data_IF_783408211261
#
_entry.id   IF_783408211261
#
_cell.length_a   1.000
_cell.length_b   1.000
_cell.length_c   1.000
_cell.angle_alpha   90.00
_cell.angle_beta   90.00
_cell.angle_gamma   90.00
#
_symmetry.space_group_name_H-M   'P 1'
#
loop_
_entity.id
_entity.type
_entity.pdbx_description
1 polymer ?
#
# COMPACT_ATOMS: atom_id res chain seq x y z
N UNK A 1 -54.51 20.79 -52.37
CA UNK A 1 -52.97 20.90 -52.58
C UNK A 1 -53.25 22.43 -51.74
N UNK A 2 -52.04 22.89 -50.92
CA UNK A 2 -51.77 22.02 -49.67
C UNK A 2 -51.55 23.29 -48.13
N UNK A 3 -51.60 22.55 -47.09
CA UNK A 3 -51.40 22.76 -45.94
C UNK A 3 -50.11 23.70 -45.13
N UNK A 4 -50.17 24.74 -45.02
CA UNK A 4 -49.46 25.73 -44.59
C UNK A 4 -49.01 24.97 -43.10
N UNK A 5 -47.80 24.04 -43.24
CA UNK A 5 -47.61 23.63 -41.71
C UNK A 5 -46.20 24.91 -41.20
N UNK A 6 -46.69 25.63 -40.20
CA UNK A 6 -45.97 26.02 -39.46
C UNK A 6 -44.47 25.62 -39.00
N UNK A 7 -43.41 26.26 -39.47
CA UNK A 7 -42.25 25.53 -39.11
C UNK A 7 -42.32 26.21 -37.25
N UNK A 8 -42.13 25.53 -36.16
CA UNK A 8 -41.87 25.83 -34.77
C UNK A 8 -40.61 25.95 -34.96
N UNK A 9 -39.61 26.68 -34.25
CA UNK A 9 -38.61 27.53 -34.52
C UNK A 9 -38.01 26.88 -33.13
N UNK A 10 -36.98 25.60 -33.54
CA UNK A 10 -36.42 24.41 -32.40
C UNK A 10 -35.62 25.58 -31.57
N UNK A 11 -35.31 26.00 -29.90
CA UNK A 11 -34.97 26.06 -29.28
C UNK A 11 -33.54 25.69 -29.16
N UNK A 12 -32.58 26.68 -29.09
CA UNK A 12 -31.33 26.44 -28.72
C UNK A 12 -31.03 24.90 -27.70
N UNK A 13 -29.99 23.94 -27.59
CA UNK A 13 -29.74 23.26 -26.91
C UNK A 13 -29.54 24.13 -25.89
N UNK A 14 -30.11 23.67 -24.98
CA UNK A 14 -29.57 24.20 -22.95
C UNK A 14 -27.98 23.30 -23.32
N UNK A 15 -27.05 24.04 -22.53
CA UNK A 15 -25.54 23.80 -22.47
C UNK A 15 -25.82 23.38 -21.30
N UNK A 16 -25.04 21.44 -21.59
CA UNK A 16 -24.82 20.58 -20.67
C UNK A 16 -23.70 21.15 -19.92
N UNK A 17 -24.23 21.37 -18.42
CA UNK A 17 -23.66 21.55 -17.45
C UNK A 17 -22.82 21.26 -17.31
N UNK A 18 -21.43 21.34 -17.54
CA UNK A 18 -20.06 20.75 -17.07
C UNK A 18 -19.62 20.58 -16.05
N UNK A 19 -20.31 18.86 -15.52
CA UNK A 19 -20.19 18.25 -14.05
C UNK A 19 -19.15 18.96 -13.15
N UNK A 20 -18.88 19.60 -12.18
CA UNK A 20 -18.19 20.33 -11.83
C UNK A 20 -16.84 19.32 -11.21
N UNK A 21 -15.62 19.14 -11.47
CA UNK A 21 -14.62 18.19 -11.58
C UNK A 21 -14.69 18.10 -9.71
N UNK A 22 -15.12 16.61 -9.47
CA UNK A 22 -14.95 16.26 -8.02
C UNK A 22 -13.79 16.92 -7.30
N UNK A 23 -14.13 17.35 -6.23
CA UNK A 23 -13.03 18.11 -5.43
C UNK A 23 -12.21 17.08 -4.72
N UNK A 24 -10.58 17.11 -5.55
CA UNK A 24 -9.53 16.30 -5.20
C UNK A 24 -9.49 16.52 -3.63
N UNK A 25 -9.29 15.41 -2.76
CA UNK A 25 -8.86 15.18 -1.38
C UNK A 25 -7.55 16.33 -1.11
N UNK A 26 -6.61 16.02 -2.03
CA UNK A 26 -5.39 16.23 -1.59
C UNK A 26 -5.01 17.06 -3.35
N UNK A 27 -5.35 18.47 -3.12
CA UNK A 27 -4.78 19.15 -4.29
C UNK A 27 -3.78 19.54 -4.49
N UNK A 28 -2.99 19.08 -5.78
CA UNK A 28 -1.65 19.62 -6.01
C UNK A 28 -1.93 21.40 -6.50
N UNK A 29 -0.89 21.95 -6.03
CA UNK A 29 -0.65 23.40 -6.87
C UNK A 29 0.24 23.38 -7.43
N UNK A 30 0.16 23.81 -8.61
CA UNK A 30 1.20 23.45 -9.41
C UNK A 30 3.02 24.14 -9.58
N UNK A 31 2.67 25.95 -8.95
CA UNK A 31 3.45 26.42 -8.55
C UNK A 31 4.22 25.87 -7.19
N UNK A 32 3.45 25.89 -6.03
CA UNK A 32 4.07 25.46 -5.00
C UNK A 32 5.55 24.20 -5.35
N UNK A 33 4.22 22.99 -6.11
CA UNK A 33 5.30 21.77 -6.63
C UNK A 33 6.37 22.32 -7.16
N UNK A 34 6.64 23.10 -8.38
CA UNK A 34 7.85 23.29 -8.89
C UNK A 34 8.30 24.32 -8.16
N UNK A 35 7.94 25.48 -7.19
CA UNK A 35 9.08 26.19 -6.27
C UNK A 35 9.82 25.05 -5.49
N UNK A 36 9.05 23.88 -4.41
CA UNK A 36 9.40 23.50 -3.41
C UNK A 36 10.41 22.18 -3.92
N UNK A 37 10.12 21.64 -5.60
CA UNK A 37 11.04 20.84 -6.20
C UNK A 37 12.36 21.41 -6.47
N UNK A 38 12.20 23.01 -7.04
CA UNK A 38 13.51 23.72 -7.17
C UNK A 38 14.05 23.85 -6.11
N UNK A 39 13.64 24.45 -5.45
CA UNK A 39 14.56 24.66 -4.02
C UNK A 39 15.09 23.07 -3.38
N UNK A 40 14.40 22.14 -3.33
CA UNK A 40 14.83 21.05 -2.70
C UNK A 40 16.17 20.13 -3.99
N UNK A 41 15.88 20.62 -5.17
CA UNK A 41 16.78 20.34 -6.10
C UNK A 41 18.10 20.84 -6.22
N UNK A 42 18.33 22.06 -5.86
CA UNK A 42 19.49 22.69 -5.24
C UNK A 42 20.03 22.05 -4.34
N UNK A 43 19.02 21.18 -3.20
CA UNK A 43 19.83 20.57 -2.24
C UNK A 43 20.94 19.06 -2.55
N UNK A 44 19.74 18.78 -3.49
CA UNK A 44 20.15 17.43 -3.93
C UNK A 44 21.28 17.42 -4.65
N UNK A 45 21.09 18.95 -5.91
CA UNK A 45 22.98 19.20 -6.40
C UNK A 45 24.11 18.60 -5.95
N UNK A 46 24.08 19.33 -4.71
CA UNK A 46 25.00 19.02 -3.63
C UNK A 46 25.71 17.98 -3.66
N UNK A 47 24.59 16.63 -3.44
CA UNK A 47 25.12 15.57 -3.11
C UNK A 47 25.13 14.36 -4.46
N UNK A 48 24.68 14.99 -5.47
CA UNK A 48 24.41 13.88 -6.28
C UNK A 48 24.54 15.25 -7.98
N UNK A 49 25.63 14.55 -7.97
CA UNK A 49 26.70 15.71 -9.29
C UNK A 49 25.71 15.81 -10.54
N UNK A 50 25.37 14.49 -10.90
CA UNK A 50 24.81 14.25 -12.35
C UNK A 50 23.66 13.00 -11.69
N UNK A 51 22.60 13.11 -12.82
CA UNK A 51 21.28 12.27 -12.79
C UNK A 51 21.14 12.19 -13.83
N UNK A 52 21.23 11.37 -14.41
CA UNK A 52 20.87 10.99 -16.12
C UNK A 52 19.66 9.90 -15.99
N UNK A 53 18.42 10.10 -16.55
CA UNK A 53 17.48 9.36 -17.06
C UNK A 53 17.73 8.66 -18.02
N UNK A 54 17.10 7.44 -18.33
CA UNK A 54 17.22 7.11 -19.19
C UNK A 54 15.52 6.41 -19.72
N UNK A 55 15.06 6.34 -21.30
CA UNK A 55 14.22 5.77 -21.33
C UNK A 55 13.23 7.15 -20.84
N UNK A 56 13.17 8.42 -20.51
CA UNK A 56 12.09 9.72 -20.38
C UNK A 56 11.40 9.62 -21.40
N UNK A 57 11.66 9.61 -22.71
CA UNK A 57 10.96 9.78 -24.01
C UNK A 57 9.76 8.41 -24.22
N UNK A 58 9.97 7.41 -23.14
CA UNK A 58 8.70 6.26 -23.35
C UNK A 58 7.45 6.89 -22.37
N UNK A 59 7.74 7.94 -21.68
CA UNK A 59 6.87 8.85 -20.17
C UNK A 59 6.10 9.39 -21.16
N UNK A 60 4.57 9.31 -21.16
CA UNK A 60 3.49 9.95 -21.87
C UNK A 60 3.65 11.16 -21.30
N UNK A 61 3.45 12.50 -22.21
CA UNK A 61 3.61 13.83 -21.57
C UNK A 61 1.93 14.29 -21.09
N UNK A 62 1.40 13.45 -21.56
CA UNK A 62 -0.13 13.52 -21.64
C UNK A 62 -1.21 12.68 -21.06
N UNK A 63 -2.61 12.89 -20.54
CA UNK A 63 -3.19 11.78 -19.98
C UNK A 63 -3.10 11.54 -18.47
N UNK A 64 -3.51 10.38 -17.94
CA UNK A 64 -3.56 9.19 -16.50
C UNK A 64 -1.82 8.46 -16.54
N UNK A 65 -1.01 8.83 -16.11
CA UNK A 65 -0.16 7.38 -15.68
C UNK A 65 0.41 7.71 -13.94
N UNK A 66 -0.45 6.10 -13.93
CA UNK A 66 0.33 5.40 -12.74
C UNK A 66 1.88 4.67 -12.73
N UNK A 67 2.69 5.56 -12.12
CA UNK A 67 4.30 5.54 -11.92
C UNK A 67 4.97 4.23 -10.77
N UNK A 68 4.52 2.68 -11.10
CA UNK A 68 5.74 2.29 -10.26
C UNK A 68 6.88 2.14 -10.12
N UNK A 69 7.79 2.99 -9.13
CA UNK A 69 9.26 3.24 -8.53
C UNK A 69 9.73 1.96 -7.97
N UNK A 70 10.73 1.51 -7.99
CA UNK A 70 11.59 0.41 -7.37
C UNK A 70 13.01 0.00 -8.15
N UNK A 71 13.56 -0.41 -7.52
CA UNK A 71 14.02 -0.89 -6.11
C UNK A 71 14.37 1.19 -5.18
N UNK A 72 14.16 0.88 -4.25
CA UNK A 72 14.33 2.57 -3.59
C UNK A 72 15.33 2.29 -2.27
N UNK A 73 16.08 3.03 -2.22
CA UNK A 73 16.98 2.88 -0.68
C UNK A 73 16.79 4.21 -0.07
N UNK A 74 16.20 5.13 -0.62
CA UNK A 74 15.88 6.22 0.52
C UNK A 74 14.97 6.97 0.34
N UNK A 75 13.63 6.09 0.65
CA UNK A 75 12.17 6.71 0.85
C UNK A 75 11.92 8.14 0.05
N UNK A 76 12.28 9.05 0.75
CA UNK A 76 12.50 10.35 0.36
C UNK A 76 13.23 10.75 -0.68
N UNK A 77 14.50 10.64 -1.04
CA UNK A 77 15.54 11.07 -1.54
C UNK A 77 15.45 10.72 -3.19
N UNK A 78 15.01 9.31 -3.63
CA UNK A 78 14.59 8.63 -4.79
C UNK A 78 13.60 9.34 -5.36
N UNK A 79 12.39 9.43 -4.52
CA UNK A 79 11.12 10.12 -4.55
C UNK A 79 11.29 11.47 -5.36
N UNK A 80 12.35 12.57 -4.37
CA UNK A 80 11.98 13.56 -4.74
C UNK A 80 13.21 13.84 -6.34
N UNK A 81 14.33 12.57 -6.33
CA UNK A 81 15.17 12.47 -7.95
C UNK A 81 13.76 12.55 -9.06
N UNK A 82 13.05 11.27 -8.65
CA UNK A 82 11.43 11.13 -9.63
C UNK A 82 11.07 11.99 -9.91
N UNK A 83 10.50 12.61 -8.98
CA UNK A 83 9.25 13.76 -9.41
C UNK A 83 9.72 14.90 -10.30
N UNK A 84 11.36 15.76 -9.33
CA UNK A 84 12.45 15.99 -10.06
C UNK A 84 12.80 15.93 -12.34
N UNK A 85 13.06 14.75 -11.79
CA UNK A 85 13.41 14.28 -13.03
C UNK A 85 11.88 14.07 -14.27
N UNK A 86 10.96 13.49 -13.68
CA UNK A 86 9.41 13.16 -14.75
C UNK A 86 9.58 15.08 -14.79
N UNK A 87 9.17 15.96 -13.86
CA UNK A 87 9.03 17.58 -14.45
C UNK A 87 10.12 17.87 -15.57
N UNK A 88 11.70 17.39 -15.21
CA UNK A 88 12.38 18.51 -16.34
C UNK A 88 12.12 17.49 -17.80
N UNK A 89 11.98 16.23 -17.63
CA UNK A 89 12.25 15.51 -18.82
C UNK A 89 10.90 15.31 -19.21
N UNK A 90 9.39 15.28 -19.01
CA UNK A 90 8.16 14.93 -19.40
C UNK A 90 7.28 15.74 -19.03
N UNK A 91 8.18 16.90 -18.47
CA UNK A 91 6.54 18.04 -18.31
C UNK A 91 6.17 17.76 -17.23
N UNK A 92 5.89 16.75 -16.11
CA UNK A 92 4.78 16.05 -15.59
C UNK A 92 4.95 15.85 -13.85
N UNK A 93 3.89 15.98 -13.25
CA UNK A 93 3.80 16.49 -11.88
C UNK A 93 3.46 15.16 -11.44
N UNK A 94 4.13 14.56 -10.10
CA UNK A 94 3.62 13.03 -9.67
C UNK A 94 3.40 13.19 -8.13
N UNK A 95 2.13 12.88 -7.73
CA UNK A 95 1.40 12.94 -6.48
C UNK A 95 2.40 11.20 -6.01
N UNK A 96 3.20 11.18 -4.88
CA UNK A 96 3.55 10.19 -4.25
C UNK A 96 2.57 9.72 -3.21
N UNK A 97 2.49 8.68 -2.72
CA UNK A 97 1.76 7.51 -1.87
C UNK A 97 2.55 7.58 -1.05
N UNK A 98 2.80 7.88 -0.02
CA UNK A 98 3.37 8.74 1.63
C UNK A 98 2.79 7.80 2.54
N UNK A 99 3.57 7.19 3.55
CA UNK A 99 3.19 6.76 4.65
C UNK A 99 2.25 7.63 5.87
N UNK A 100 1.25 7.08 5.95
CA UNK A 100 0.42 8.44 6.94
C UNK A 100 1.48 8.98 8.73
N UNK A 101 1.94 7.47 9.08
CA UNK A 101 2.70 7.85 10.05
C UNK A 101 3.94 8.57 9.83
N UNK A 102 4.56 8.62 8.64
CA UNK A 102 5.60 9.81 8.12
C UNK A 102 5.01 11.03 7.68
N UNK A 103 4.00 11.61 7.88
CA UNK A 103 3.03 13.04 7.55
C UNK A 103 2.99 13.77 8.59
N UNK A 104 4.14 13.95 9.59
CA UNK A 104 4.28 14.92 10.50
C UNK A 104 5.27 15.85 10.34
N UNK A 105 5.35 17.03 11.13
CA UNK A 105 6.77 18.32 10.92
C UNK A 105 6.75 18.19 9.74
N UNK A 106 8.32 18.70 9.71
CA UNK A 106 8.98 18.70 8.09
C UNK A 106 8.28 18.13 7.02
N UNK A 107 8.27 16.14 7.14
CA UNK A 107 8.25 16.09 5.90
C UNK A 107 6.10 16.04 5.87
N UNK A 108 5.64 15.82 6.80
CA UNK A 108 4.60 16.75 6.82
C UNK A 108 3.83 17.97 5.85
N UNK A 109 4.91 18.54 6.35
CA UNK A 109 4.79 19.82 5.28
C UNK A 109 5.12 19.65 3.92
N UNK A 110 6.26 19.39 3.74
CA UNK A 110 6.85 19.21 2.52
C UNK A 110 6.06 18.23 1.50
N UNK A 111 5.32 17.00 2.05
CA UNK A 111 4.29 16.56 1.15
C UNK A 111 3.37 16.80 0.68
N UNK A 112 2.73 17.88 1.35
CA UNK A 112 1.83 18.90 0.63
C UNK A 112 2.28 19.90 0.05
N UNK A 113 3.28 20.20 -0.07
CA UNK A 113 4.07 21.20 -1.38
C UNK A 113 3.90 20.17 -2.59
N UNK A 114 4.04 18.71 -2.46
CA UNK A 114 4.36 18.04 -3.53
C UNK A 114 3.08 17.26 -4.29
N UNK A 115 2.07 17.62 -3.53
CA UNK A 115 0.40 17.07 -3.66
C UNK A 115 0.52 15.28 -3.01
N UNK A 116 1.15 14.92 -2.27
CA UNK A 116 1.17 13.65 -2.14
C UNK A 116 0.24 13.01 -1.69
N UNK A 117 -0.15 11.97 -1.13
CA UNK A 117 -1.49 11.27 -0.87
C UNK A 117 -0.85 10.35 0.54
N UNK A 118 -1.49 10.95 1.84
CA UNK A 118 -1.01 10.04 3.07
C UNK A 118 -1.43 8.56 3.08
N UNK A 119 -1.32 7.49 3.22
CA UNK A 119 -1.67 6.44 2.98
C UNK A 119 -1.34 5.65 4.13
N UNK A 120 -2.49 5.12 5.02
CA UNK A 120 -2.92 4.37 6.72
C UNK A 120 -2.16 3.03 5.90
N UNK A 121 -1.32 1.83 6.79
CA UNK A 121 -0.71 0.95 6.46
C UNK A 121 -1.20 0.03 7.85
N UNK A 122 -1.35 -1.12 7.77
CA UNK A 122 -1.70 -1.69 8.96
C UNK A 122 -1.18 -2.01 9.77
N UNK A 123 0.44 -2.29 9.26
CA UNK A 123 1.87 -2.43 10.31
C UNK A 123 1.89 -0.53 11.25
N UNK A 124 1.39 0.13 10.50
CA UNK A 124 1.67 1.56 11.13
C UNK A 124 0.85 1.79 12.44
N UNK A 125 -0.63 0.99 12.90
CA UNK A 125 -1.56 0.99 13.42
C UNK A 125 -1.18 -1.09 14.21
N UNK A 126 0.08 -1.36 14.15
CA UNK A 126 -0.03 -2.37 14.85
C UNK A 126 0.60 -2.34 16.29
N UNK A 127 -0.50 -3.22 17.16
CA UNK A 127 -0.09 -3.47 18.95
C UNK A 127 0.10 -4.62 19.17
N UNK A 128 1.04 -4.58 19.70
CA UNK A 128 1.38 -5.87 20.42
C UNK A 128 -0.18 -6.42 21.24
N UNK A 129 -0.25 -7.79 21.09
CA UNK A 129 -1.50 -8.14 20.88
C UNK A 129 -1.56 -8.85 22.68
N UNK A 130 -2.33 -9.78 23.73
CA UNK A 130 -2.07 -10.16 24.95
C UNK A 130 -2.23 -11.30 24.54
N UNK A 131 -1.23 -12.14 25.28
CA UNK A 131 -0.90 -13.59 25.05
C UNK A 131 -0.14 -14.05 24.32
N UNK A 132 -0.20 -15.49 24.23
CA UNK A 132 0.18 -15.91 23.24
C UNK A 132 -0.02 -16.85 22.33
N UNK A 133 -0.04 -17.07 20.85
CA UNK A 133 -0.48 -17.48 19.85
C UNK A 133 0.42 -18.48 19.23
N UNK A 134 0.00 -19.95 19.10
CA UNK A 134 0.30 -20.95 17.96
C UNK A 134 -0.47 -21.85 17.14
N UNK A 135 0.00 -22.57 16.26
CA UNK A 135 -1.01 -22.93 15.24
C UNK A 135 -0.98 -24.31 15.79
N UNK A 136 -2.24 -24.92 15.99
CA UNK A 136 -2.66 -26.50 16.63
C UNK A 136 -2.14 -27.48 15.70
N UNK A 137 -3.00 -27.25 14.54
CA UNK A 137 -2.51 -28.45 13.23
C UNK A 137 -2.20 -27.85 12.35
N UNK A 138 -0.71 -27.70 12.59
CA UNK A 138 -0.06 -27.23 10.48
C UNK A 138 -0.35 -27.82 9.64
N UNK A 139 -0.92 -28.87 9.80
CA UNK A 139 -0.78 -29.71 8.58
C UNK A 139 -2.55 -29.82 8.45
N UNK A 140 -3.11 -30.18 8.66
CA UNK A 140 -4.78 -30.20 8.14
C UNK A 140 -5.22 -29.16 8.45
N UNK A 141 -5.24 -28.17 9.13
CA UNK A 141 -5.65 -26.98 9.25
C UNK A 141 -4.88 -25.88 9.51
N UNK A 142 -3.90 -25.30 8.69
CA UNK A 142 -3.19 -24.25 8.62
C UNK A 142 -3.58 -23.59 8.87
N UNK A 143 -4.93 -22.21 8.91
CA UNK A 143 -5.94 -21.46 9.04
C UNK A 143 -6.12 -20.93 10.63
N UNK A 144 -6.41 -22.24 11.33
CA UNK A 144 -6.72 -22.13 12.46
C UNK A 144 -5.74 -21.89 13.83
N UNK A 145 -5.58 -20.25 13.91
CA UNK A 145 -4.55 -19.95 15.76
C UNK A 145 -5.85 -19.78 16.51
N UNK A 146 -4.92 -20.96 17.84
CA UNK A 146 -5.16 -20.84 18.66
C UNK A 146 -4.51 -19.63 19.62
N UNK A 147 -5.09 -19.21 20.36
CA UNK A 147 -3.90 -18.36 22.03
C UNK A 147 -4.13 -18.63 23.12
N UNK A 148 -3.11 -18.33 23.94
CA UNK A 148 -3.19 -18.63 25.24
C UNK A 148 -3.34 -17.60 26.08
N UNK A 149 -4.17 -17.44 26.88
CA UNK A 149 -4.81 -16.19 27.54
C UNK A 149 -5.15 -15.12 26.82
N UNK A 150 -5.37 -15.05 25.03
CA UNK A 150 -5.61 -14.07 24.57
C UNK A 150 -6.96 -13.33 24.31
N UNK A 151 -6.82 -12.22 23.91
CA UNK A 151 -8.76 -11.78 24.15
C UNK A 151 -9.30 -11.19 22.42
N UNK A 152 -9.19 -12.06 21.66
CA UNK A 152 -9.73 -11.79 20.26
C UNK A 152 -11.31 -11.66 20.34
N UNK A 153 -11.67 -10.73 19.59
CA UNK A 153 -12.82 -9.90 19.86
C UNK A 153 -13.38 -9.02 20.79
N UNK A 154 -12.51 -9.28 21.96
CA UNK A 154 -13.16 -8.40 23.36
C UNK A 154 -11.95 -6.90 23.86
N UNK A 155 -12.16 -6.54 22.21
CA UNK A 155 -11.04 -5.15 22.54
C UNK A 155 -9.71 -5.44 21.54
N UNK A 156 -9.07 -6.85 21.76
CA UNK A 156 -8.34 -7.07 20.72
C UNK A 156 -8.49 -7.77 19.44
N UNK A 157 -8.23 -7.24 18.28
CA UNK A 157 -8.16 -8.26 17.35
C UNK A 157 -9.55 -7.88 16.47
N UNK A 158 -9.86 -7.50 15.12
CA UNK A 158 -11.23 -8.02 14.26
C UNK A 158 -11.06 -8.22 13.16
N UNK A 159 -11.93 -8.42 12.65
CA UNK A 159 -12.40 -8.73 11.13
C UNK A 159 -11.94 -8.57 10.32
N UNK A 160 -11.48 -8.74 9.36
CA UNK A 160 -10.50 -8.15 8.67
C UNK A 160 -9.32 -7.16 8.79
N UNK A 161 -8.94 -7.28 10.36
CA UNK A 161 -7.77 -6.77 10.88
C UNK A 161 -6.69 -7.65 10.31
N UNK A 162 -5.29 -7.58 10.70
CA UNK A 162 -4.52 -7.86 10.06
C UNK A 162 -3.41 -8.65 11.80
N UNK A 163 -3.12 -10.03 11.45
CA UNK A 163 -2.37 -10.20 12.20
C UNK A 163 -0.72 -10.40 11.69
N UNK A 164 0.26 -9.96 12.89
CA UNK A 164 1.66 -9.85 12.63
C UNK A 164 2.75 -10.88 13.77
N UNK A 165 3.71 -11.29 12.61
CA UNK A 165 4.77 -12.34 13.64
C UNK A 165 5.86 -11.59 13.54
N UNK A 166 6.34 -12.20 14.76
CA UNK A 166 7.65 -11.23 14.99
C UNK A 166 8.75 -11.01 13.80
N UNK A 167 9.57 -9.96 13.68
CA UNK A 167 11.02 -9.66 12.86
C UNK A 167 11.95 -11.07 13.73
N UNK A 168 12.76 -12.14 12.65
CA UNK A 168 14.09 -12.59 13.37
C UNK A 168 14.84 -11.95 12.50
N UNK A 169 16.72 -12.23 13.27
CA UNK A 169 17.36 -11.62 12.88
C UNK A 169 17.56 -11.97 11.54
N UNK A 170 17.47 -10.65 9.98
CA UNK A 170 17.40 -10.93 8.67
C UNK A 170 16.45 -11.21 8.03
N UNK A 171 15.27 -12.03 9.01
CA UNK A 171 14.00 -12.26 7.86
C UNK A 171 12.92 -11.28 8.86
N UNK A 172 12.41 -10.72 7.53
CA UNK A 172 10.93 -10.10 7.79
C UNK A 172 9.84 -10.82 8.89
N UNK A 173 9.31 -10.33 9.34
CA UNK A 173 7.87 -11.03 9.95
C UNK A 173 7.05 -11.47 9.33
N UNK A 174 6.50 -12.12 8.91
CA UNK A 174 5.30 -12.55 8.22
C UNK A 174 4.27 -11.84 9.15
N UNK A 175 2.99 -11.49 7.73
CA UNK A 175 1.67 -10.86 8.41
C UNK A 175 0.39 -11.39 7.40
N UNK A 176 -0.69 -11.44 7.83
CA UNK A 176 -2.02 -12.33 7.65
C UNK A 176 -3.30 -11.40 7.70
N UNK A 177 -4.37 -11.29 6.68
CA UNK A 177 -5.49 -11.13 7.95
C UNK A 177 -6.43 -12.20 8.21
N UNK A 178 -7.13 -11.45 9.54
CA UNK A 178 -8.07 -12.41 9.82
C UNK A 178 -9.44 -12.32 9.47
N UNK A 179 -9.87 -13.40 8.69
CA UNK A 179 -10.45 -14.12 7.87
C UNK A 179 -11.90 -14.11 8.93
N UNK A 180 -12.16 -14.38 10.51
CA UNK A 180 -13.10 -14.85 11.32
C UNK A 180 -12.14 -14.94 12.73
N UNK A 181 -13.19 -14.48 13.47
CA UNK A 181 -13.18 -14.33 15.07
C UNK A 181 -13.94 -15.20 15.30
N UNK A 182 -13.56 -16.80 16.06
CA UNK A 182 -14.30 -17.92 16.54
C UNK A 182 -14.81 -17.66 17.89
N UNK A 183 -13.66 -17.32 18.77
CA UNK A 183 -13.86 -16.80 20.65
C UNK A 183 -12.67 -15.98 20.95
N UNK A 184 -12.82 -15.84 21.94
CA UNK A 184 -11.44 -15.10 22.66
C UNK A 184 -10.32 -15.52 22.54
N UNK A 185 -9.92 -16.86 22.49
CA UNK A 185 -8.94 -17.83 22.18
C UNK A 185 -8.53 -18.35 20.71
N UNK A 186 -9.00 -18.08 20.01
CA UNK A 186 -9.33 -18.55 18.15
C UNK A 186 -9.83 -17.76 17.61
N UNK A 187 -9.04 -17.78 16.65
CA UNK A 187 -9.13 -17.16 15.11
C UNK A 187 -8.96 -17.79 13.78
N UNK A 188 -9.52 -17.42 12.78
CA UNK A 188 -9.11 -17.86 11.38
C UNK A 188 -8.41 -17.47 10.79
N UNK A 189 -7.48 -17.58 9.83
CA UNK A 189 -6.67 -16.65 8.95
C UNK A 189 -7.13 -16.97 7.73
N UNK A 190 -7.11 -15.35 6.85
CA UNK A 190 -7.52 -15.70 5.49
C UNK A 190 -6.52 -17.07 4.32
N UNK A 191 -5.10 -17.44 4.51
CA UNK A 191 -4.21 -17.25 4.40
C UNK A 191 -3.30 -18.54 4.73
N UNK A 192 -2.80 -19.66 5.20
CA UNK A 192 -2.20 -20.12 5.76
C UNK A 192 -0.26 -18.99 5.80
N UNK A 193 0.33 -19.02 6.69
CA UNK A 193 1.37 -18.96 6.80
C UNK A 193 2.87 -19.63 6.04
N UNK A 194 3.17 -18.55 5.26
CA UNK A 194 4.62 -19.96 4.37
C UNK A 194 5.97 -19.06 4.73
N UNK A 195 7.03 -19.93 4.79
CA UNK A 195 8.15 -20.45 4.65
C UNK A 195 8.39 -20.73 6.10
N UNK A 196 10.03 -21.00 6.03
CA UNK A 196 9.98 -21.64 7.42
C UNK A 196 10.03 -21.10 8.71
N UNK A 197 10.59 -19.36 9.32
CA UNK A 197 10.25 -18.97 10.45
C UNK A 197 8.87 -19.11 10.73
N UNK A 198 7.97 -18.18 9.91
CA UNK A 198 6.26 -17.93 10.37
C UNK A 198 5.91 -19.44 11.36
N UNK A 199 6.06 -20.67 10.58
CA UNK A 199 6.00 -21.91 11.01
C UNK A 199 6.64 -22.51 12.54
N UNK A 200 8.04 -22.18 11.94
CA UNK A 200 8.86 -22.46 13.21
C UNK A 200 8.51 -21.70 14.34
N UNK A 201 8.16 -20.34 14.36
CA UNK A 201 7.46 -19.42 15.55
C UNK A 201 5.96 -20.21 15.67
N UNK A 202 5.05 -20.39 15.44
CA UNK A 202 3.96 -21.01 15.66
C UNK A 202 3.82 -22.45 15.64
N UNK A 203 4.99 -22.94 15.87
CA UNK A 203 4.90 -24.53 16.00
C UNK A 203 5.86 -24.87 17.25
N UNK A 204 6.71 -24.15 17.21
CA UNK A 204 8.26 -24.14 17.78
C UNK A 204 9.08 -25.44 16.83
N UNK A 205 8.18 -25.77 16.01
CA UNK A 205 9.42 -27.22 15.40
C UNK A 205 10.53 -26.94 14.68
N UNK A 206 11.18 -27.62 14.05
CA UNK A 206 12.45 -27.75 13.62
C UNK A 206 12.51 -28.64 12.27
N UNK A 207 11.64 -29.55 11.92
CA UNK A 207 11.46 -30.36 10.92
C UNK A 207 11.16 -29.45 9.33
N UNK A 208 10.83 -28.14 9.45
CA UNK A 208 10.11 -27.39 7.99
C UNK A 208 11.22 -27.19 7.48
N UNK A 209 11.13 -27.42 5.98
CA UNK A 209 12.07 -26.85 5.01
C UNK A 209 11.85 -25.34 5.03
N UNK A 210 12.87 -24.86 3.78
CA UNK A 210 12.68 -23.24 3.52
C UNK A 210 11.69 -22.91 2.58
N UNK A 211 10.55 -23.91 2.21
CA UNK A 211 9.60 -23.19 1.71
C UNK A 211 8.75 -23.24 2.82
N UNK A 212 8.59 -24.03 3.40
CA UNK A 212 7.29 -24.28 4.75
C UNK A 212 6.89 -25.80 4.39
N UNK A 213 7.24 -26.45 3.85
CA UNK A 213 6.95 -27.96 4.31
C UNK A 213 7.27 -28.55 5.77
N UNK A 214 6.13 -29.53 6.05
CA UNK A 214 7.14 -30.24 7.19
C UNK A 214 7.25 -31.67 6.83
N UNK A 215 8.51 -31.84 6.70
CA UNK A 215 8.99 -32.89 6.84
C UNK A 215 8.67 -34.38 7.49
N UNK A 216 8.03 -34.22 8.99
CA UNK A 216 7.58 -35.09 9.12
C UNK A 216 6.15 -35.05 9.44
N UNK A 217 5.40 -35.65 8.78
CA UNK A 217 3.63 -35.24 8.82
C UNK A 217 3.10 -36.20 9.85
N UNK A 218 3.96 -37.29 10.64
CA UNK A 218 3.09 -38.17 12.22
C UNK A 218 2.70 -37.24 13.30
N UNK A 219 3.92 -36.39 12.96
CA UNK A 219 3.36 -35.10 14.38
C UNK A 219 2.35 -34.21 13.69
N UNK A 220 1.30 -34.37 14.54
CA UNK A 220 0.14 -33.92 14.04
C UNK A 220 -0.23 -32.55 15.44
N UNK A 221 1.06 -31.78 15.23
CA UNK A 221 0.68 -30.09 16.29
C UNK A 221 1.93 -29.83 16.62
N UNK A 222 2.05 -28.83 17.44
CA UNK A 222 3.60 -28.02 18.05
C UNK A 222 4.19 -28.98 18.44
N UNK A 223 5.58 -28.26 18.76
CA UNK A 223 6.86 -29.28 19.63
C UNK A 223 6.16 -29.60 20.87
N UNK A 224 6.11 -30.67 21.75
CA UNK A 224 5.90 -30.75 23.40
C UNK A 224 6.82 -29.97 24.15
N UNK A 225 5.98 -28.89 25.13
CA UNK A 225 6.49 -27.56 25.89
C UNK A 225 6.45 -26.26 24.97
N UNK A 226 6.17 -26.30 23.93
CA UNK A 226 6.17 -25.21 23.46
C UNK A 226 4.13 -24.52 23.60
N UNK A 227 5.04 -23.02 24.35
CA UNK A 227 3.93 -22.12 24.69
C UNK A 227 3.42 -21.42 23.86
N UNK A 228 3.67 -20.69 22.46
CA UNK A 228 2.94 -20.05 22.08
C UNK A 228 4.53 -19.02 21.46
N UNK A 229 3.69 -18.36 20.79
CA UNK A 229 4.60 -16.67 20.40
C UNK A 229 4.00 -15.71 20.45
N UNK A 230 5.14 -14.78 21.02
CA UNK A 230 4.34 -13.52 20.81
C UNK A 230 3.59 -12.61 19.77
N UNK A 231 3.18 -11.51 19.37
CA UNK A 231 2.49 -11.30 18.23
C UNK A 231 2.12 -9.65 18.23
N UNK A 232 1.59 -9.13 17.26
CA UNK A 232 0.85 -8.06 17.28
C UNK A 232 -0.46 -7.62 16.02
N UNK A 233 -1.51 -7.20 16.27
CA UNK A 233 -2.64 -7.27 15.62
C UNK A 233 -2.67 -5.68 15.01
N UNK A 234 -2.92 -5.74 14.24
CA UNK A 234 -3.73 -3.92 13.79
C UNK A 234 -5.26 -3.89 13.00
N UNK A 235 -5.52 -3.18 13.30
CA UNK A 235 -7.30 -2.98 12.81
C UNK A 235 -6.97 -2.98 11.16
N UNK A 236 -8.20 -3.46 10.37
CA UNK A 236 -8.45 -2.86 9.46
C UNK A 236 -8.76 -1.21 8.94
N UNK A 237 -7.50 -1.20 7.76
CA UNK A 237 -7.97 -0.04 7.47
C UNK A 237 -8.46 0.44 6.55
N UNK A 238 -9.69 1.22 6.23
CA UNK A 238 -10.18 1.74 5.21
C UNK A 238 -9.76 2.52 4.25
N UNK A 239 -9.32 1.68 3.14
CA UNK A 239 -8.49 2.60 2.38
C UNK A 239 -8.95 3.39 1.19
N UNK A 240 -10.67 3.26 1.37
CA UNK A 240 -11.20 4.03 0.61
C UNK A 240 -11.16 5.35 -0.18
N UNK A 241 -10.58 6.51 0.91
CA UNK A 241 -10.61 7.73 0.29
C UNK A 241 -9.03 7.36 0.13
N UNK A 242 -7.73 6.77 -0.09
CA UNK A 242 -6.90 6.51 -0.49
C UNK A 242 -6.79 6.08 -1.96
N UNK A 243 -8.07 5.33 -2.63
CA UNK A 243 -8.02 4.94 -3.56
C UNK A 243 -8.93 6.02 -4.54
N UNK A 244 -10.19 6.97 -3.59
CA UNK A 244 -10.74 8.11 -4.37
C UNK A 244 -9.60 9.29 -4.85
N UNK A 245 -9.09 9.18 -3.96
CA UNK A 245 -7.22 10.29 -3.97
C UNK A 245 -6.92 10.08 -5.27
N UNK A 246 -6.32 9.06 -5.52
CA UNK A 246 -5.89 8.34 -6.62
C UNK A 246 -6.53 8.13 -8.03
N UNK A 247 -7.99 8.06 -8.04
CA UNK A 247 -8.88 7.69 -9.02
C UNK A 247 -9.00 9.18 -9.45
N UNK A 248 -9.48 10.36 -8.32
CA UNK A 248 -9.03 11.90 -8.97
C UNK A 248 -8.36 11.90 -9.84
N UNK A 249 -7.03 12.15 -9.17
CA UNK A 249 -5.64 12.32 -9.87
C UNK A 249 -5.92 11.79 -11.40
N UNK A 250 -6.03 10.87 -11.24
CA UNK A 250 -5.63 9.87 -12.71
C UNK A 250 -7.20 10.62 -13.45
N UNK A 251 -7.73 10.59 -13.44
CA UNK A 251 -9.36 11.05 -13.83
C UNK A 251 -9.07 12.59 -14.64
N UNK A 252 -8.46 13.49 -13.76
CA UNK A 252 -8.17 14.82 -14.30
C UNK A 252 -6.51 14.92 -14.81
N UNK A 253 -6.42 13.63 -15.55
CA UNK A 253 -5.33 13.57 -16.64
C UNK A 253 -3.84 13.36 -15.82
N UNK A 254 -3.94 13.53 -14.43
CA UNK A 254 -2.53 14.05 -13.68
C UNK A 254 -1.59 12.53 -13.89
N UNK A 255 -0.66 12.52 -12.61
CA UNK A 255 0.15 11.35 -11.95
C UNK A 255 0.22 10.99 -10.71
N UNK A 256 0.01 9.66 -10.28
CA UNK A 256 0.46 8.91 -9.23
C UNK A 256 1.72 8.14 -9.17
N UNK A 257 2.61 8.06 -8.18
CA UNK A 257 3.56 7.45 -8.10
C UNK A 257 3.52 6.27 -7.06
N UNK A 258 3.73 5.32 -7.25
CA UNK A 258 4.05 4.51 -6.04
C UNK A 258 4.99 3.54 -5.79
N UNK A 259 5.78 3.14 -4.51
CA UNK A 259 6.66 2.04 -4.04
C UNK A 259 6.13 1.29 -4.24
N UNK A 260 6.16 -0.14 -3.97
CA UNK A 260 5.30 -1.00 -4.13
C UNK A 260 5.66 -1.88 -2.88
N UNK A 261 7.31 -1.56 -2.49
CA UNK A 261 7.67 -2.04 -1.36
C UNK A 261 7.82 -1.31 -0.26
N UNK A 262 7.04 -0.76 -0.06
CA UNK A 262 6.22 0.02 1.24
C UNK A 262 7.21 0.36 2.45
N UNK A 263 8.24 0.23 2.13
CA UNK A 263 9.27 0.98 3.47
C UNK A 263 10.98 0.61 2.50
N UNK A 264 12.04 1.15 2.75
CA UNK A 264 13.47 1.21 2.58
C UNK A 264 13.73 -0.29 2.84
N UNK A 265 14.25 -0.84 1.48
CA UNK A 265 15.42 -1.53 1.59
C UNK A 265 16.09 -1.77 0.94
N UNK A 266 17.90 -2.20 0.90
CA UNK A 266 18.47 -2.17 0.18
C UNK A 266 18.66 -3.55 -0.88
N UNK A 267 17.63 -3.78 -1.56
CA UNK A 267 17.29 -5.30 -2.26
C UNK A 267 17.53 -4.84 -3.57
N UNK A 268 18.36 -5.18 -5.01
CA UNK A 268 18.40 -4.55 -6.16
C UNK A 268 17.14 -5.14 -7.33
N UNK A 269 16.42 -6.04 -6.21
CA UNK A 269 15.08 -6.51 -6.80
C UNK A 269 13.89 -6.08 -6.46
N UNK A 270 12.67 -6.30 -7.39
CA UNK A 270 11.52 -5.83 -7.09
C UNK A 270 10.63 -6.72 -5.84
N UNK A 271 10.29 -6.08 -4.78
CA UNK A 271 9.37 -6.37 -4.18
C UNK A 271 8.19 -6.94 -5.17
N UNK A 272 7.08 -8.43 -4.96
CA UNK A 272 6.23 -8.55 -5.41
C UNK A 272 5.63 -7.54 -5.31
N UNK A 273 4.73 -7.31 -6.30
CA UNK A 273 3.85 -5.81 -6.79
C UNK A 273 2.35 -6.18 -5.87
N UNK A 274 2.45 -5.48 -4.85
CA UNK A 274 0.98 -5.75 -4.14
C UNK A 274 -0.03 -5.49 -5.11
N UNK A 275 -1.58 -6.14 -4.49
CA UNK A 275 -2.34 -6.10 -5.59
C UNK A 275 -3.26 -4.66 -5.49
N UNK A 276 -2.65 -3.78 -4.71
CA UNK A 276 -3.30 -2.21 -4.90
C UNK A 276 -2.59 -2.03 -6.20
N UNK A 277 -1.55 -2.12 -6.85
CA UNK A 277 -1.33 -1.75 -8.05
C UNK A 277 -2.02 -2.26 -9.36
N UNK A 278 -2.40 -3.48 -9.22
CA UNK A 278 -3.33 -4.20 -10.32
C UNK A 278 -4.88 -3.72 -10.07
N UNK A 279 -5.02 -3.15 -8.65
CA UNK A 279 -6.16 -2.96 -9.05
C UNK A 279 -6.64 -1.22 -9.32
N UNK A 280 -5.53 -0.61 -8.96
CA UNK A 280 -5.78 0.92 -9.58
C UNK A 280 -5.56 1.19 -11.30
N UNK A 281 -4.19 0.31 -11.98
CA UNK A 281 -3.84 0.14 -13.06
C UNK A 281 -5.75 0.29 -14.00
N UNK A 282 -6.35 -0.70 -13.89
CA UNK A 282 -7.37 -1.01 -15.04
C UNK A 282 -8.47 -0.18 -14.85
N UNK A 283 -8.83 0.50 -13.60
CA UNK A 283 -9.83 1.25 -12.84
C UNK A 283 -9.81 2.78 -13.17
N UNK A 284 -8.18 3.22 -13.13
CA UNK A 284 -8.38 4.62 -13.13
C UNK A 284 -8.23 4.72 -15.06
N UNK A 285 -8.03 4.10 -15.69
CA UNK A 285 -8.05 4.11 -17.20
C UNK A 285 -9.16 3.90 -17.96
N UNK A 286 -10.21 3.61 -17.17
CA UNK A 286 -11.69 3.08 -17.71
C UNK A 286 -12.71 3.76 -17.78
N UNK A 287 -12.30 4.95 -17.53
CA UNK A 287 -13.27 6.23 -17.66
C UNK A 287 -12.93 7.60 -18.36
#
# INVERSE_FOLDING_TARGET
MPDHAGTAAAAPPQSESNPTPPKELYPMVNWKYDLFLWVLGVLVDLFFREVHPRGSWKVPKSGPVLFVAAPHANQFVDALILQRTLRHEAGRRVSLLIAQKSVHGFIGWGSRQVGSVPVGRAQDAAKPGTGLIYLPDPINDPTLIRGVGTKFGQGEGEIHGMLFLPSAKKQTGASVDIAQILGPEEIRIKRPFKGKLPLEQLTGRDDIDDNGNFTNKDLKGCKPGFSGTKYKLAPHIDQTKVYEAVFDRLRSGGCVGIFPEGGSHDRTELLPLKAGVAIMAPTGLAG
#
